data_IF_983578623682
#
_entry.id   IF_983578623682
#
_cell.length_a   1.000
_cell.length_b   1.000
_cell.length_c   1.000
_cell.angle_alpha   90.00
_cell.angle_beta   90.00
_cell.angle_gamma   90.00
#
_symmetry.space_group_name_H-M   'P 1'
#
loop_
_entity.id
_entity.type
_entity.pdbx_description
1 polymer ?
#
# COMPACT_ATOMS: atom_id res chain seq x y z
N UNK A 1 73.21 -16.93 -16.23
CA UNK A 1 73.72 -16.73 -14.77
C UNK A 1 72.60 -16.27 -14.28
N UNK A 2 72.16 -16.20 -12.60
CA UNK A 2 70.56 -16.35 -11.79
C UNK A 2 70.52 -14.71 -11.62
N UNK A 3 68.93 -14.10 -12.10
CA UNK A 3 68.86 -13.02 -11.41
C UNK A 3 67.46 -13.33 -10.49
N UNK A 4 68.08 -13.07 -9.37
CA UNK A 4 67.45 -12.67 -7.97
C UNK A 4 66.33 -12.10 -8.22
N UNK A 5 65.05 -12.19 -7.86
CA UNK A 5 64.25 -11.06 -7.92
C UNK A 5 63.74 -10.98 -6.12
N UNK A 6 64.08 -9.57 -6.02
CA UNK A 6 63.57 -9.49 -4.14
C UNK A 6 62.15 -9.36 -4.32
N UNK A 7 61.74 -10.02 -3.18
CA UNK A 7 60.51 -9.58 -2.27
C UNK A 7 60.03 -8.67 -1.81
N UNK A 8 59.21 -7.44 -1.81
CA UNK A 8 58.74 -6.53 -1.37
C UNK A 8 58.19 -7.02 -0.04
N UNK A 9 58.55 -6.07 0.98
CA UNK A 9 58.28 -6.07 2.40
C UNK A 9 57.08 -5.58 2.47
N UNK A 10 56.15 -6.26 3.43
CA UNK A 10 54.76 -5.25 4.07
C UNK A 10 55.19 -4.42 5.04
N UNK A 11 54.60 -3.48 4.70
CA UNK A 11 54.34 -2.30 5.61
C UNK A 11 53.34 -2.20 6.65
N UNK A 12 53.20 -2.74 7.63
CA UNK A 12 51.93 -2.98 8.26
C UNK A 12 51.71 -1.49 9.14
N UNK A 13 50.19 -0.92 8.52
CA UNK A 13 50.46 0.19 8.78
C UNK A 13 49.36 0.03 10.35
N UNK A 14 50.32 0.71 11.11
CA UNK A 14 49.47 0.90 12.66
C UNK A 14 48.44 1.83 12.54
N UNK A 15 47.15 1.39 12.37
CA UNK A 15 45.60 2.13 13.02
C UNK A 15 46.26 2.76 14.48
N UNK A 16 46.36 3.60 14.95
CA UNK A 16 46.30 4.13 16.22
C UNK A 16 45.13 4.31 16.27
N UNK A 17 44.22 4.14 17.38
CA UNK A 17 43.08 4.38 17.92
C UNK A 17 43.47 5.64 18.88
N UNK A 18 42.33 6.65 18.31
CA UNK A 18 42.76 7.83 19.28
C UNK A 18 41.02 7.84 19.06
N UNK A 19 40.22 8.18 20.37
CA UNK A 19 38.73 8.43 20.14
C UNK A 19 38.62 10.02 20.15
N UNK A 20 37.85 10.29 19.32
CA UNK A 20 37.21 11.92 19.45
C UNK A 20 35.87 12.13 20.71
N UNK A 21 37.01 12.71 21.65
CA UNK A 21 36.38 13.41 22.47
C UNK A 21 35.34 14.62 21.73
N UNK A 22 33.87 14.55 21.51
CA UNK A 22 32.91 15.73 21.97
C UNK A 22 31.74 15.25 21.94
N UNK A 23 31.08 15.22 22.94
CA UNK A 23 29.32 15.40 23.09
C UNK A 23 28.97 16.68 22.91
N UNK A 24 27.94 16.06 21.67
CA UNK A 24 27.03 16.73 21.59
C UNK A 24 25.61 15.92 21.57
N UNK A 25 24.98 15.79 22.59
CA UNK A 25 23.79 14.38 22.63
C UNK A 25 22.90 15.22 21.56
N UNK A 26 22.08 14.45 20.41
CA UNK A 26 21.40 14.86 20.28
C UNK A 26 20.25 12.86 19.72
N UNK A 27 19.60 12.78 20.31
CA UNK A 27 19.24 11.38 19.97
C UNK A 27 18.30 11.20 18.89
N UNK A 28 19.16 11.36 17.61
CA UNK A 28 18.46 11.32 16.55
C UNK A 28 17.73 9.70 16.67
N UNK A 29 16.89 9.86 16.77
CA UNK A 29 15.74 8.18 17.45
C UNK A 29 15.76 7.58 16.00
N UNK A 30 16.65 7.07 15.73
CA UNK A 30 16.85 5.71 14.69
C UNK A 30 15.61 4.55 14.89
N UNK A 31 14.72 4.29 14.12
CA UNK A 31 14.01 3.51 14.51
C UNK A 31 14.59 2.06 15.11
N UNK A 32 14.32 1.76 16.13
CA UNK A 32 15.22 1.12 17.24
C UNK A 32 14.38 -0.50 16.18
N UNK A 33 15.07 -1.10 15.44
CA UNK A 33 14.53 -2.58 14.67
C UNK A 33 14.10 -3.28 16.60
N UNK A 34 13.05 -3.45 16.50
CA UNK A 34 12.06 -4.23 17.78
C UNK A 34 12.87 -5.48 18.06
N UNK A 35 13.90 -5.54 19.32
CA UNK A 35 14.37 -7.06 19.66
C UNK A 35 13.49 -8.30 19.29
N UNK A 36 13.87 -9.20 18.45
CA UNK A 36 13.18 -10.48 18.93
C UNK A 36 12.47 -11.13 19.59
N UNK A 37 12.64 -10.55 21.47
CA UNK A 37 12.41 -10.81 22.32
C UNK A 37 11.85 -9.87 22.97
N UNK A 38 11.09 -8.53 21.69
CA UNK A 38 10.12 -7.57 22.32
C UNK A 38 8.75 -7.74 21.70
N UNK A 39 9.13 -9.05 21.06
CA UNK A 39 7.00 -9.26 19.86
C UNK A 39 6.83 -10.57 20.12
N UNK A 40 5.84 -10.61 21.24
CA UNK A 40 4.97 -11.32 21.97
C UNK A 40 4.18 -12.36 20.64
N UNK A 41 4.98 -13.86 20.87
CA UNK A 41 4.93 -14.37 19.49
C UNK A 41 3.00 -14.89 19.50
N UNK A 42 2.38 -14.53 20.35
CA UNK A 42 0.77 -14.77 20.45
C UNK A 42 0.28 -13.59 19.84
N UNK A 43 0.66 -12.66 19.65
CA UNK A 43 0.15 -11.22 18.51
C UNK A 43 0.50 -11.65 17.52
N UNK A 44 1.70 -12.43 16.92
CA UNK A 44 2.32 -12.68 15.33
C UNK A 44 1.07 -13.86 15.24
N UNK A 45 0.74 -14.33 15.72
CA UNK A 45 -0.14 -15.36 15.39
C UNK A 45 -1.58 -14.64 14.90
N UNK A 46 -2.26 -14.00 16.17
CA UNK A 46 -3.31 -13.35 15.87
C UNK A 46 -3.33 -12.87 15.09
N UNK A 47 -2.48 -11.83 14.63
CA UNK A 47 -1.96 -11.07 12.81
C UNK A 47 -1.93 -11.89 11.83
N UNK A 48 -1.10 -13.12 12.03
CA UNK A 48 -1.28 -14.24 10.58
C UNK A 48 -2.54 -14.59 10.64
N UNK A 49 -3.61 -15.29 11.98
CA UNK A 49 -4.74 -15.59 11.42
C UNK A 49 -5.80 -14.59 10.77
N UNK A 50 -5.83 -13.07 11.53
CA UNK A 50 -6.55 -12.12 10.43
C UNK A 50 -6.35 -11.86 9.07
N UNK A 51 -5.26 -11.86 8.81
CA UNK A 51 -4.79 -11.74 7.34
C UNK A 51 -5.87 -12.80 6.63
N UNK A 52 -5.39 -14.09 6.76
CA UNK A 52 -5.69 -15.54 6.34
C UNK A 52 -7.19 -15.10 5.92
N UNK A 53 -7.95 -15.06 7.18
CA UNK A 53 -9.17 -14.37 7.21
C UNK A 53 -9.94 -13.69 6.37
N UNK A 54 -8.78 -12.11 6.21
CA UNK A 54 -9.66 -11.43 5.46
C UNK A 54 -8.89 -11.62 3.86
N UNK A 55 -8.12 -12.69 3.90
CA UNK A 55 -8.16 -13.27 2.68
C UNK A 55 -9.05 -14.38 2.11
N UNK A 56 -9.73 -14.84 2.55
CA UNK A 56 -10.93 -15.95 3.11
C UNK A 56 -12.21 -15.01 2.11
N UNK A 57 -12.11 -13.99 3.25
CA UNK A 57 -13.34 -12.78 3.41
C UNK A 57 -13.32 -12.76 1.76
N UNK A 58 -12.50 -12.10 1.38
CA UNK A 58 -11.99 -11.16 0.12
C UNK A 58 -12.47 -12.54 -1.13
N UNK A 59 -11.71 -13.84 -0.81
CA UNK A 59 -12.49 -14.78 -1.75
C UNK A 59 -13.82 -15.03 -2.13
N UNK A 60 -14.37 -15.32 -0.84
CA UNK A 60 -15.37 -15.94 -0.87
C UNK A 60 -16.86 -14.52 -1.28
N UNK A 61 -16.03 -13.09 -1.11
CA UNK A 61 -17.10 -12.22 -1.49
C UNK A 61 -16.51 -12.04 -3.22
N UNK A 62 -15.51 -12.25 -3.52
CA UNK A 62 -15.00 -12.52 -5.39
C UNK A 62 -16.14 -13.64 -5.90
N UNK A 63 -16.55 -14.86 -5.26
CA UNK A 63 -17.03 -16.00 -5.34
C UNK A 63 -18.45 -15.54 -6.23
N UNK A 64 -18.83 -15.04 -4.85
CA UNK A 64 -20.45 -14.46 -4.74
C UNK A 64 -20.64 -13.36 -5.94
N UNK A 65 -19.83 -12.62 -6.21
CA UNK A 65 -19.62 -11.93 -7.28
C UNK A 65 -19.90 -12.56 -8.97
N UNK A 66 -19.10 -13.63 -8.99
CA UNK A 66 -18.95 -14.35 -10.11
C UNK A 66 -20.48 -15.18 -9.91
N UNK A 67 -21.21 -15.23 -8.99
CA UNK A 67 -22.10 -16.09 -8.70
C UNK A 67 -23.55 -15.01 -9.65
N UNK A 68 -23.40 -14.07 -8.57
CA UNK A 68 -24.25 -13.24 -8.99
C UNK A 68 -24.34 -12.68 -10.42
N UNK A 69 -23.00 -12.36 -11.10
CA UNK A 69 -22.80 -12.02 -12.92
C UNK A 69 -23.49 -12.74 -13.78
N UNK A 70 -23.35 -14.23 -13.03
CA UNK A 70 -23.90 -15.64 -14.32
C UNK A 70 -24.95 -15.49 -14.10
N UNK A 71 -26.08 -14.73 -13.46
CA UNK A 71 -27.27 -14.39 -12.75
C UNK A 71 -28.13 -15.58 -11.54
N UNK A 72 -26.85 -16.70 -11.35
CA UNK A 72 -26.84 -17.65 -10.49
C UNK A 72 -27.48 -17.18 -8.85
N UNK A 73 -28.52 -16.28 -8.91
CA UNK A 73 -28.17 -15.74 -7.30
C UNK A 73 -29.15 -15.91 -6.56
N UNK A 74 -29.31 -17.35 -6.62
CA UNK A 74 -30.32 -18.28 -5.43
C UNK A 74 -29.18 -19.25 -5.07
N UNK A 75 -27.70 -18.95 -5.01
CA UNK A 75 -26.67 -19.64 -4.87
C UNK A 75 -26.06 -19.37 -3.60
N UNK A 76 -26.19 -17.70 -3.65
CA UNK A 76 -25.47 -16.81 -2.56
C UNK A 76 -26.61 -16.67 -1.71
N UNK A 77 -26.66 -16.65 -0.28
CA UNK A 77 -27.90 -16.04 0.32
C UNK A 77 -28.16 -14.80 -0.04
N UNK A 78 -29.40 -13.43 0.64
CA UNK A 78 -29.71 -12.31 0.15
C UNK A 78 -28.79 -11.31 0.13
N UNK A 79 -28.13 -11.00 1.49
CA UNK A 79 -26.88 -10.41 1.98
C UNK A 79 -25.98 -10.16 1.49
N UNK A 80 -25.61 -11.65 0.55
CA UNK A 80 -23.99 -11.64 -0.11
C UNK A 80 -24.72 -11.37 -1.60
N UNK A 81 -25.75 -11.48 -2.01
CA UNK A 81 -26.56 -11.27 -3.43
C UNK A 81 -26.58 -9.29 -3.32
N UNK A 82 -26.51 -8.89 -2.10
CA UNK A 82 -26.65 -7.68 -2.22
C UNK A 82 -25.55 -6.79 -2.20
N UNK A 83 -24.61 -7.36 -1.33
CA UNK A 83 -23.26 -6.96 -1.23
C UNK A 83 -22.61 -7.03 -2.19
N UNK A 84 -22.98 -8.03 -3.58
CA UNK A 84 -22.18 -8.80 -4.72
C UNK A 84 -22.97 -7.47 -5.55
N UNK A 85 -24.10 -7.45 -5.34
CA UNK A 85 -25.11 -5.95 -6.38
C UNK A 85 -24.14 -4.32 -6.34
N UNK A 86 -23.87 -4.27 -5.24
CA UNK A 86 -22.80 -2.66 -4.72
C UNK A 86 -22.02 -2.32 -5.79
N UNK A 87 -21.23 -3.49 -5.65
CA UNK A 87 -19.64 -3.97 -6.89
C UNK A 87 -20.12 -4.46 -8.60
N UNK A 88 -21.36 -5.15 -8.40
CA UNK A 88 -21.42 -5.44 -9.79
C UNK A 88 -21.68 -3.97 -10.84
N UNK A 89 -21.90 -3.30 -11.06
CA UNK A 89 -21.53 -2.24 -11.86
C UNK A 89 -20.14 -1.40 -12.03
N UNK A 90 -19.44 -2.02 -11.14
CA UNK A 90 -17.89 -1.92 -11.79
C UNK A 90 -17.00 -3.17 -12.47
N UNK A 91 -17.60 -3.99 -12.52
CA UNK A 91 -16.99 -5.47 -13.29
C UNK A 91 -17.95 -6.07 -14.32
N UNK A 92 -16.97 -6.60 -15.17
CA UNK A 92 -17.46 -7.51 -16.27
C UNK A 92 -17.13 -8.83 -15.73
N UNK A 93 -17.88 -9.99 -16.05
CA UNK A 93 -17.60 -11.73 -16.08
C UNK A 93 -17.15 -11.76 -17.54
N UNK A 94 -16.42 -11.90 -18.57
CA UNK A 94 -16.42 -12.23 -19.84
C UNK A 94 -16.56 -14.24 -19.43
N UNK A 95 -16.51 -14.35 -20.67
CA UNK A 95 -16.75 -16.11 -20.52
C UNK A 95 -15.61 -16.98 -20.67
N UNK A 96 -14.60 -15.95 -20.24
CA UNK A 96 -13.36 -16.52 -19.47
C UNK A 96 -13.23 -16.97 -17.74
N UNK A 97 -14.05 -16.56 -17.19
CA UNK A 97 -14.40 -16.63 -15.69
C UNK A 97 -13.47 -15.93 -15.08
N UNK A 98 -13.03 -14.60 -15.90
CA UNK A 98 -11.84 -13.83 -15.03
C UNK A 98 -12.62 -12.32 -14.63
N UNK A 99 -13.05 -12.21 -13.09
CA UNK A 99 -13.03 -10.36 -13.35
C UNK A 99 -12.76 -9.56 -13.47
N UNK A 100 -13.21 -8.90 -14.54
CA UNK A 100 -12.27 -7.72 -15.24
C UNK A 100 -13.21 -6.00 -14.85
N UNK A 101 -12.17 -5.15 -13.53
CA UNK A 101 -12.54 -4.37 -13.27
C UNK A 101 -12.85 -2.79 -14.23
N UNK A 102 -13.72 -2.44 -14.48
CA UNK A 102 -13.75 -1.57 -15.67
C UNK A 102 -14.29 -0.15 -15.31
N UNK A 103 -13.72 0.29 -13.53
CA UNK A 103 -13.74 1.75 -13.25
C UNK A 103 -15.27 1.67 -12.03
N UNK A 104 -15.02 2.89 -11.73
CA UNK A 104 -16.08 3.25 -10.62
C UNK A 104 -17.30 4.07 -11.65
N UNK A 105 -18.09 3.37 -11.55
CA UNK A 105 -19.69 3.73 -11.93
C UNK A 105 -19.59 5.17 -11.07
N UNK A 106 -20.29 5.69 -12.45
CA UNK A 106 -20.51 7.46 -12.00
C UNK A 106 -21.30 8.12 -10.90
N UNK A 107 -21.28 6.86 -10.10
CA UNK A 107 -22.52 6.93 -8.58
C UNK A 107 -22.21 7.37 -7.52
N UNK A 108 -20.88 6.71 -7.20
CA UNK A 108 -19.69 6.88 -6.16
C UNK A 108 -19.16 7.90 -5.85
N UNK A 109 -18.76 9.31 -6.48
CA UNK A 109 -18.10 10.30 -6.65
C UNK A 109 -18.69 11.09 -5.21
N UNK A 110 -19.08 10.86 -4.74
CA UNK A 110 -20.02 11.42 -3.86
C UNK A 110 -19.42 10.93 -1.89
N UNK A 111 -19.32 9.56 -2.35
CA UNK A 111 -19.07 8.77 -0.73
C UNK A 111 -17.25 8.24 -0.55
N UNK A 112 -16.94 7.79 -1.99
CA UNK A 112 -15.35 7.97 -1.55
C UNK A 112 -14.71 9.07 -1.30
N UNK A 113 -15.20 10.63 -1.94
CA UNK A 113 -14.41 12.06 -2.04
C UNK A 113 -14.28 12.43 -0.31
N UNK A 114 -15.06 11.59 0.58
CA UNK A 114 -15.32 11.84 1.97
C UNK A 114 -14.15 11.28 2.83
N UNK A 115 -13.49 10.04 2.19
CA UNK A 115 -12.61 9.38 2.87
C UNK A 115 -11.23 9.50 2.35
N UNK A 116 -10.72 10.58 1.28
CA UNK A 116 -9.89 10.69 0.67
C UNK A 116 -9.34 12.24 0.73
N UNK A 117 -8.54 12.64 1.50
CA UNK A 117 -8.28 14.26 1.12
C UNK A 117 -7.21 14.60 0.53
N UNK A 118 -6.74 13.58 -0.10
CA UNK A 118 -5.45 13.96 -0.89
C UNK A 118 -5.94 14.28 -2.67
N UNK A 119 -7.09 13.87 -2.96
CA UNK A 119 -7.39 14.22 -4.61
C UNK A 119 -8.57 15.33 -4.62
N UNK A 120 -8.04 16.54 -4.13
CA UNK A 120 -8.87 18.32 -4.81
C UNK A 120 -7.77 18.61 -5.64
N UNK A 121 -8.06 18.50 -6.74
CA UNK A 121 -7.08 19.27 -7.81
C UNK A 121 -8.02 20.60 -8.23
N UNK A 122 -6.68 21.36 -7.54
CA UNK A 122 -7.38 22.79 -7.44
C UNK A 122 -7.70 23.48 -9.16
N UNK A 123 -8.87 23.91 -9.35
CA UNK A 123 -9.19 24.43 -10.17
C UNK A 123 -9.16 25.87 -9.75
N UNK A 124 -8.27 26.80 -10.17
CA UNK A 124 -8.13 27.82 -10.32
C UNK A 124 -8.94 28.68 -10.60
N UNK A 125 -9.94 29.47 -10.24
CA UNK A 125 -10.97 29.85 -11.26
C UNK A 125 -10.44 31.25 -11.65
N UNK A 126 -10.04 32.09 -12.57
CA UNK A 126 -9.16 33.14 -13.17
C UNK A 126 -11.01 33.60 -13.20
N UNK A 127 -11.33 35.04 -11.79
CA UNK A 127 -12.50 35.51 -12.49
C UNK A 127 -11.69 37.24 -12.59
N UNK A 128 -11.67 37.28 -14.15
CA UNK A 128 -11.27 38.42 -14.68
C UNK A 128 -12.47 39.50 -14.61
N UNK A 129 -12.79 40.00 -13.55
CA UNK A 129 -13.91 40.85 -13.85
C UNK A 129 -13.65 42.41 -14.29
N UNK A 130 -14.05 42.59 -15.69
CA UNK A 130 -14.04 43.68 -16.39
C UNK A 130 -14.63 44.68 -16.31
N UNK A 131 -14.44 45.73 -15.42
CA UNK A 131 -15.23 46.92 -15.13
C UNK A 131 -15.68 47.58 -16.72
N UNK A 132 -16.79 47.84 -17.01
CA UNK A 132 -17.51 48.76 -17.70
C UNK A 132 -18.68 49.49 -17.17
N UNK A 133 -18.07 50.68 -16.65
CA UNK A 133 -18.79 52.01 -16.07
C UNK A 133 -19.28 52.67 -17.17
N UNK A 134 -20.52 52.82 -17.52
CA UNK A 134 -21.35 54.11 -18.50
C UNK A 134 -22.72 54.13 -17.92
N UNK A 135 -22.84 55.35 -17.02
CA UNK A 135 -23.17 56.44 -17.23
C UNK A 135 -24.94 56.59 -17.43
#
# INVERSE_FOLDING_TARGET
MTRQHARPKKKQVQFTDKPPDNSKDVPRLLPTTPRADDVDPVAIQAERRSRIAKAQDGELRWSNLKLFLRGEVEKPGYKAARDALKIADKFVLPDDGVLQFVGASRRETREESRRNPFTTSCTHHDDSRSATKLS
#
